data_IF_124875587060
#
_entry.id   IF_124875587060
#
_cell.length_a   1.000
_cell.length_b   1.000
_cell.length_c   1.000
_cell.angle_alpha   90.00
_cell.angle_beta   90.00
_cell.angle_gamma   90.00
#
_symmetry.space_group_name_H-M   'P 1'
#
loop_
_entity.id
_entity.type
_entity.pdbx_description
1 polymer ?
#
# COMPACT_ATOMS: atom_id res chain seq x y z
N UNK A 1 20.32 17.91 -33.07
CA UNK A 1 20.11 16.58 -32.83
C UNK A 1 19.10 16.11 -32.02
N UNK A 2 18.47 15.28 -32.19
CA UNK A 2 17.80 14.45 -31.29
C UNK A 2 17.76 13.54 -30.24
N UNK A 3 17.05 13.05 -29.00
CA UNK A 3 16.90 12.25 -28.32
C UNK A 3 15.82 12.33 -27.05
N UNK A 4 14.88 11.77 -27.54
CA UNK A 4 13.59 11.74 -27.06
C UNK A 4 13.40 10.52 -25.85
N UNK A 5 13.52 10.58 -24.66
CA UNK A 5 12.84 9.99 -23.73
C UNK A 5 11.23 10.08 -23.27
N UNK A 6 11.08 8.82 -24.15
CA UNK A 6 8.96 8.40 -24.00
C UNK A 6 9.16 7.90 -22.26
N UNK A 7 9.13 8.72 -21.60
CA UNK A 7 8.71 8.29 -20.01
C UNK A 7 7.31 8.39 -20.22
N UNK A 8 6.41 7.07 -20.37
CA UNK A 8 5.24 6.36 -20.29
C UNK A 8 4.69 6.77 -18.61
N UNK A 9 3.36 6.86 -19.20
CA UNK A 9 2.94 7.14 -17.80
C UNK A 9 2.98 6.53 -16.35
N UNK A 10 3.47 6.79 -15.11
CA UNK A 10 3.76 6.37 -13.97
C UNK A 10 2.74 5.36 -13.29
N UNK A 11 1.62 5.76 -13.73
CA UNK A 11 1.07 4.39 -13.69
C UNK A 11 0.04 4.18 -14.75
N UNK A 12 0.19 2.48 -15.13
CA UNK A 12 -0.23 1.87 -16.13
C UNK A 12 -1.50 2.48 -16.36
N UNK A 13 -2.33 2.18 -18.14
CA UNK A 13 -3.47 2.22 -18.08
C UNK A 13 -4.13 0.89 -18.51
N UNK A 14 -3.42 0.08 -18.27
CA UNK A 14 -4.27 -1.51 -18.65
C UNK A 14 -5.07 -1.64 -17.04
N UNK A 15 -6.22 -2.30 -17.70
CA UNK A 15 -7.27 -2.68 -16.82
C UNK A 15 -6.67 -3.59 -16.16
N UNK A 16 -7.14 -3.13 -14.91
CA UNK A 16 -6.81 -4.37 -13.94
C UNK A 16 -8.08 -5.18 -13.68
N UNK A 17 -7.82 -6.75 -13.89
CA UNK A 17 -8.80 -7.54 -13.48
C UNK A 17 -9.61 -7.90 -12.71
N UNK A 18 -10.25 -6.76 -12.26
CA UNK A 18 -10.81 -6.61 -11.06
C UNK A 18 -12.29 -7.58 -11.27
N UNK A 19 -12.35 -7.40 -12.67
CA UNK A 19 -13.84 -8.53 -12.97
C UNK A 19 -13.62 -10.07 -12.62
N UNK A 20 -12.20 -10.59 -12.52
CA UNK A 20 -11.94 -11.95 -11.54
C UNK A 20 -12.27 -12.12 -10.50
N UNK A 21 -12.31 -10.94 -9.86
CA UNK A 21 -12.98 -10.99 -8.26
C UNK A 21 -14.45 -11.85 -8.21
N UNK A 22 -15.38 -11.06 -9.18
CA UNK A 22 -16.38 -11.72 -9.26
C UNK A 22 -16.66 -13.43 -9.62
N UNK A 23 -15.48 -14.01 -10.39
CA UNK A 23 -15.73 -14.79 -11.00
C UNK A 23 -15.95 -16.59 -9.96
N UNK A 24 -15.10 -16.12 -9.03
CA UNK A 24 -14.71 -17.18 -7.21
C UNK A 24 -14.72 -16.23 -6.26
N UNK A 25 -15.79 -17.19 -4.93
CA UNK A 25 -14.82 -16.76 -3.69
C UNK A 25 -13.34 -17.55 -3.01
N UNK A 26 -12.68 -16.71 -2.39
CA UNK A 26 -11.38 -17.37 -2.45
C UNK A 26 -11.01 -16.88 -0.77
N UNK A 27 -10.43 -17.82 -0.35
CA UNK A 27 -9.45 -17.35 1.32
C UNK A 27 -7.93 -18.23 1.20
N UNK A 28 -7.35 -16.87 0.87
CA UNK A 28 -5.86 -17.39 0.44
C UNK A 28 -5.43 -16.60 2.17
N UNK A 29 -4.46 -17.74 2.51
CA UNK A 29 -3.41 -17.09 3.60
C UNK A 29 -2.05 -17.23 3.08
N UNK A 30 -1.39 -15.72 3.63
CA UNK A 30 -0.01 -15.97 3.11
C UNK A 30 1.08 -15.09 4.08
N UNK A 31 1.97 -15.80 4.54
CA UNK A 31 2.65 -16.03 5.42
C UNK A 31 4.33 -16.11 4.97
N UNK A 32 5.11 -15.12 5.38
CA UNK A 32 6.57 -14.99 5.81
C UNK A 32 7.00 -14.47 6.75
N UNK A 33 8.50 -15.39 7.00
CA UNK A 33 9.35 -14.90 8.15
C UNK A 33 9.75 -13.83 8.19
N UNK A 34 10.00 -13.70 6.15
CA UNK A 34 10.71 -12.11 5.96
C UNK A 34 10.65 -11.89 4.88
N UNK A 35 10.52 -10.86 4.19
CA UNK A 35 10.24 -10.31 3.12
C UNK A 35 11.38 -8.81 2.87
N UNK A 36 12.74 -8.93 1.84
CA UNK A 36 13.76 -8.00 1.81
C UNK A 36 12.92 -6.99 0.58
N UNK A 37 12.99 -6.56 0.37
CA UNK A 37 13.24 -5.01 -1.02
C UNK A 37 14.30 -4.00 -0.85
N UNK A 38 15.12 -4.09 -1.39
CA UNK A 38 16.37 -3.37 -1.10
C UNK A 38 17.10 -3.20 0.62
N UNK A 39 17.06 -2.07 0.96
CA UNK A 39 17.22 -2.03 2.37
C UNK A 39 16.13 -2.22 3.55
N UNK A 40 14.98 -2.20 2.86
CA UNK A 40 13.78 -2.73 4.02
C UNK A 40 13.42 -4.00 3.60
N UNK A 41 13.50 -4.27 5.20
CA UNK A 41 13.17 -5.79 5.90
C UNK A 41 12.17 -5.75 6.38
N UNK A 42 11.09 -6.73 5.96
CA UNK A 42 9.56 -6.35 7.01
C UNK A 42 9.41 -8.03 7.35
N UNK A 43 9.68 -8.12 8.54
CA UNK A 43 9.29 -9.56 9.54
C UNK A 43 8.21 -9.85 10.08
N UNK A 44 7.61 -10.99 9.76
CA UNK A 44 6.60 -11.47 10.49
C UNK A 44 5.05 -11.20 9.56
N UNK A 45 5.45 -11.26 8.01
CA UNK A 45 4.56 -10.73 7.60
C UNK A 45 3.36 -11.83 7.83
N UNK A 46 2.03 -11.86 7.12
CA UNK A 46 0.87 -12.32 7.58
C UNK A 46 -0.21 -11.44 6.43
N UNK A 47 -0.67 -12.01 5.69
CA UNK A 47 -1.64 -11.38 4.99
C UNK A 47 -3.31 -12.80 4.33
N UNK A 48 -4.06 -12.89 5.07
CA UNK A 48 -5.01 -13.35 5.14
C UNK A 48 -6.39 -12.28 4.03
N UNK A 49 -5.67 -12.80 2.51
CA UNK A 49 -6.26 -12.33 1.79
C UNK A 49 -7.75 -13.07 1.36
N UNK A 50 -9.23 -12.63 1.66
CA UNK A 50 -10.73 -13.51 1.40
C UNK A 50 -11.22 -12.51 0.28
N UNK A 51 -11.99 -13.38 -0.97
CA UNK A 51 -13.12 -12.58 -1.50
C UNK A 51 -14.25 -13.07 -1.65
N UNK A 52 -15.31 -12.58 -1.19
CA UNK A 52 -16.52 -13.29 -0.93
C UNK A 52 -17.35 -12.02 -2.08
N UNK A 53 -18.30 -12.80 -2.82
CA UNK A 53 -19.14 -12.33 -3.62
C UNK A 53 -18.45 -10.92 -4.16
N UNK A 54 -17.68 -10.73 -5.26
CA UNK A 54 -16.81 -9.61 -5.79
C UNK A 54 -16.74 -8.71 -4.95
N UNK A 55 -15.68 -9.00 -3.66
CA UNK A 55 -15.73 -7.92 -2.68
C UNK A 55 -13.85 -8.62 -2.41
N UNK A 56 -13.08 -8.12 -2.47
CA UNK A 56 -11.65 -8.46 -1.74
C UNK A 56 -11.61 -7.83 -0.16
N UNK A 57 -11.14 -8.34 0.96
CA UNK A 57 -10.46 -7.89 1.90
C UNK A 57 -8.99 -8.23 2.35
N UNK A 58 -8.09 -8.02 2.18
CA UNK A 58 -7.03 -8.55 2.40
C UNK A 58 -5.77 -7.44 3.52
N UNK A 59 -6.26 -7.93 4.47
CA UNK A 59 -5.33 -7.12 5.65
C UNK A 59 -3.84 -7.60 5.66
N UNK A 60 -3.04 -6.92 6.01
CA UNK A 60 -1.24 -7.32 6.09
C UNK A 60 -0.99 -6.84 7.62
N UNK A 61 -0.47 -7.55 8.13
CA UNK A 61 0.65 -7.52 9.22
C UNK A 61 2.16 -7.53 8.86
N UNK A 62 2.89 -6.70 9.53
CA UNK A 62 3.99 -7.01 8.79
C UNK A 62 4.81 -6.03 10.49
N UNK A 63 5.98 -6.09 10.97
CA UNK A 63 7.19 -5.81 11.76
C UNK A 63 8.35 -5.14 10.64
N UNK A 64 8.17 -3.62 10.68
CA UNK A 64 9.45 -2.82 9.98
C UNK A 64 10.06 -2.28 11.16
N UNK A 65 11.46 -2.63 11.65
CA UNK A 65 12.33 -2.68 12.27
C UNK A 65 12.31 -2.96 13.53
N UNK A 66 11.16 -3.89 14.11
CA UNK A 66 10.46 -4.20 15.00
C UNK A 66 9.49 -3.58 15.73
N UNK A 67 8.79 -2.80 14.97
CA UNK A 67 7.71 -1.45 14.88
C UNK A 67 6.79 -2.32 14.52
N UNK A 68 5.09 -2.48 14.55
CA UNK A 68 4.19 -3.19 13.94
C UNK A 68 3.29 -2.13 12.98
N UNK A 69 3.37 -2.44 12.04
CA UNK A 69 2.39 -1.88 10.65
C UNK A 69 1.28 -2.69 10.35
N UNK A 70 0.20 -2.07 10.21
CA UNK A 70 -0.97 -2.71 9.67
C UNK A 70 -1.28 -1.80 8.42
N UNK A 71 -1.38 -2.79 7.24
CA UNK A 71 -2.49 -2.34 6.13
C UNK A 71 -3.69 -2.68 5.59
N UNK A 72 -4.20 -2.59 5.35
CA UNK A 72 -5.54 -3.71 4.75
C UNK A 72 -5.67 -2.85 3.29
N UNK A 73 -6.29 -3.84 2.51
CA UNK A 73 -6.52 -3.80 1.33
C UNK A 73 -7.77 -4.07 0.64
N UNK A 74 -8.51 -3.12 0.30
CA UNK A 74 -10.24 -3.03 0.19
C UNK A 74 -10.75 -3.14 -1.27
N UNK A 75 -11.17 -4.43 -1.46
CA UNK A 75 -11.78 -3.98 -3.34
C UNK A 75 -13.07 -4.54 -3.57
N UNK A 76 -13.82 -3.80 -4.58
CA UNK A 76 -15.06 -4.20 -4.82
C UNK A 76 -15.56 -4.02 -6.22
N UNK A 77 -15.21 -5.06 -6.91
CA UNK A 77 -15.41 -5.07 -8.29
C UNK A 77 -16.20 -4.74 -9.09
N UNK A 78 -17.91 -5.04 -8.80
CA UNK A 78 -19.07 -4.02 -8.94
C UNK A 78 -19.22 -2.93 -9.09
N UNK A 79 -18.04 -2.00 -8.07
CA UNK A 79 -18.09 -0.71 -8.27
C UNK A 79 -16.93 0.03 -8.66
N UNK A 80 -15.64 -1.03 -9.14
CA UNK A 80 -14.62 -0.93 -9.67
C UNK A 80 -13.90 0.25 -8.34
N UNK A 81 -14.03 -0.49 -7.38
CA UNK A 81 -13.34 0.50 -6.41
C UNK A 81 -12.16 0.07 -5.64
N UNK A 82 -11.20 0.42 -4.85
CA UNK A 82 -10.33 0.01 -4.24
C UNK A 82 -10.07 1.05 -3.11
N UNK A 83 -10.00 0.14 -1.89
CA UNK A 83 -9.57 1.48 -0.60
C UNK A 83 -8.27 0.76 -0.06
N UNK A 84 -7.64 1.78 0.64
CA UNK A 84 -6.36 1.34 1.12
C UNK A 84 -6.22 2.15 2.51
N UNK A 85 -6.57 1.44 3.67
CA UNK A 85 -6.42 2.18 5.18
C UNK A 85 -5.08 1.21 5.80
N UNK A 86 -3.53 2.17 6.06
CA UNK A 86 -2.90 2.29 6.55
C UNK A 86 -2.32 2.79 8.21
N UNK A 87 -1.65 2.39 9.21
CA UNK A 87 -1.59 3.06 10.51
C UNK A 87 -0.85 2.48 11.15
N UNK A 88 0.33 2.66 11.32
CA UNK A 88 1.26 2.85 12.37
C UNK A 88 1.85 3.53 13.58
N UNK A 89 2.20 3.44 14.54
CA UNK A 89 2.12 3.85 15.78
C UNK A 89 3.67 4.19 15.84
N UNK A 90 4.09 5.51 15.94
CA UNK A 90 6.03 5.21 16.96
C UNK A 90 6.64 4.87 15.71
N UNK A 91 6.38 4.94 14.55
CA UNK A 91 6.60 4.78 12.89
C UNK A 91 7.63 5.57 12.67
N UNK A 92 9.09 5.07 12.32
CA UNK A 92 10.34 5.78 12.03
C UNK A 92 10.14 5.94 10.54
N UNK A 93 10.12 6.60 10.30
CA UNK A 93 9.12 7.44 8.90
C UNK A 93 11.06 8.48 8.26
N UNK A 94 11.64 8.77 8.92
CA UNK A 94 12.97 9.08 8.67
C UNK A 94 13.63 7.65 8.24
N UNK A 95 13.85 6.60 8.75
CA UNK A 95 14.33 5.56 8.45
C UNK A 95 13.82 4.82 6.95
N UNK A 96 11.96 4.95 7.36
CA UNK A 96 11.92 4.20 6.01
C UNK A 96 12.39 4.80 4.62
N UNK A 97 12.19 6.00 4.65
CA UNK A 97 12.47 6.60 3.62
C UNK A 97 14.49 6.62 3.28
N UNK A 98 15.00 6.83 4.16
CA UNK A 98 16.21 6.27 3.85
C UNK A 98 16.53 4.88 3.73
N UNK A 99 15.82 4.14 3.67
CA UNK A 99 15.53 2.74 3.41
C UNK A 99 15.22 2.50 2.15
N UNK A 100 14.39 3.23 1.66
CA UNK A 100 14.08 3.30 0.23
C UNK A 100 14.54 4.27 -0.96
N UNK A 101 15.99 4.78 -0.58
CA UNK A 101 16.76 5.78 -0.86
C UNK A 101 16.27 6.82 -1.61
N UNK A 102 14.69 7.34 -0.55
CA UNK A 102 13.82 8.62 -1.18
C UNK A 102 15.00 10.20 -0.62
N UNK A 103 15.00 10.03 0.64
CA UNK A 103 15.85 10.73 1.26
C UNK A 103 16.58 10.42 2.93
N UNK A 104 17.78 10.97 3.10
CA UNK A 104 18.36 10.66 4.13
C UNK A 104 17.87 12.21 5.65
N UNK A 105 17.63 12.98 4.56
CA UNK A 105 17.56 14.76 6.10
C UNK A 105 16.07 14.12 6.82
N UNK A 106 15.37 13.32 6.61
CA UNK A 106 14.69 13.45 7.85
C UNK A 106 14.68 12.55 8.84
N UNK A 107 14.46 13.09 10.03
CA UNK A 107 14.87 11.88 11.03
C UNK A 107 13.79 12.55 11.84
N UNK A 108 12.37 11.35 11.42
CA UNK A 108 11.07 11.84 12.23
C UNK A 108 10.93 10.26 12.51
N UNK A 109 9.94 10.59 13.79
CA UNK A 109 8.87 9.30 14.06
C UNK A 109 7.97 9.73 14.26
N UNK A 110 6.82 9.28 13.93
CA UNK A 110 5.38 9.80 14.03
C UNK A 110 4.64 8.77 14.27
N UNK A 111 3.26 8.71 14.44
CA UNK A 111 2.05 8.19 14.58
C UNK A 111 1.76 8.67 13.07
N UNK A 112 1.26 7.46 12.22
CA UNK A 112 1.24 7.52 10.87
C UNK A 112 -1.44 6.69 10.99
N UNK A 113 -1.56 7.31 10.27
CA UNK A 113 -2.66 6.66 9.75
C UNK A 113 -3.14 7.38 8.56
N UNK A 114 -3.55 6.74 7.18
CA UNK A 114 -4.20 6.65 5.78
C UNK A 114 -5.24 6.10 5.73
N UNK A 115 -6.43 6.40 5.26
CA UNK A 115 -7.60 6.08 4.87
C UNK A 115 -7.59 6.59 3.46
N UNK A 116 -7.40 6.07 2.16
CA UNK A 116 -7.60 6.00 0.80
C UNK A 116 -8.53 5.48 -0.06
N UNK A 117 -9.03 5.90 -1.03
CA UNK A 117 -10.14 5.51 -1.61
C UNK A 117 -10.29 5.99 -3.25
N UNK A 118 -9.98 5.24 -4.25
CA UNK A 118 -9.74 5.40 -5.52
C UNK A 118 -11.10 4.46 -6.26
N UNK A 119 -11.26 4.86 -7.62
CA UNK A 119 -12.50 4.27 -8.30
C UNK A 119 -11.56 3.96 -9.60
N UNK A 120 -11.56 2.82 -10.40
CA UNK A 120 -11.38 2.78 -11.83
C UNK A 120 -11.26 1.57 -11.99
N UNK A 121 -10.98 1.26 -13.30
CA UNK A 121 -10.38 -0.13 -13.87
C UNK A 121 -9.11 -0.35 -14.10
N UNK A 122 -8.08 0.84 -13.73
CA UNK A 122 -7.18 1.17 -14.25
C UNK A 122 -6.02 1.40 -13.37
N UNK A 123 -4.98 1.00 -12.87
CA UNK A 123 -4.01 1.82 -12.10
C UNK A 123 -3.94 3.47 -12.07
N UNK A 124 -3.67 4.13 -13.63
CA UNK A 124 -3.80 5.31 -13.33
C UNK A 124 -5.46 5.71 -13.36
N UNK A 125 -6.49 5.17 -13.50
CA UNK A 125 -8.07 5.74 -13.09
C UNK A 125 -8.28 5.50 -11.56
N UNK A 126 -7.38 4.40 -11.30
CA UNK A 126 -7.52 4.49 -9.25
C UNK A 126 -6.87 5.62 -8.89
N UNK A 127 -5.72 5.98 -9.75
CA UNK A 127 -4.92 6.90 -9.43
C UNK A 127 -5.31 8.46 -9.02
N UNK A 128 -6.00 8.50 -10.60
CA UNK A 128 -6.72 9.76 -10.82
C UNK A 128 -8.00 10.55 -10.09
N UNK A 129 -8.58 8.95 -9.60
CA UNK A 129 -9.83 9.21 -8.52
C UNK A 129 -9.52 9.26 -6.90
N UNK A 130 -8.47 9.11 -6.54
CA UNK A 130 -8.17 9.21 -5.15
C UNK A 130 -7.87 9.75 -4.13
N UNK A 131 -8.92 9.36 -3.52
CA UNK A 131 -9.11 10.62 -2.34
C UNK A 131 -8.99 9.91 -0.86
N UNK A 132 -9.13 10.68 0.15
CA UNK A 132 -8.92 10.03 1.21
C UNK A 132 -8.39 11.51 2.32
N UNK A 133 -8.18 10.93 3.02
CA UNK A 133 -7.45 11.21 4.74
C UNK A 133 -6.05 10.73 5.28
N UNK A 134 -5.23 11.72 5.68
CA UNK A 134 -3.93 11.04 6.12
C UNK A 134 -3.85 12.25 7.35
N UNK A 135 -3.95 11.07 8.68
CA UNK A 135 -2.89 11.88 9.39
C UNK A 135 -1.82 11.72 10.15
N UNK A 136 -0.91 12.49 9.85
CA UNK A 136 0.37 12.38 10.62
C UNK A 136 0.74 13.16 12.09
N UNK A 137 0.97 12.35 12.92
CA UNK A 137 1.94 13.08 14.72
C UNK A 137 2.95 13.24 14.82
N UNK A 138 3.82 13.99 14.54
CA UNK A 138 4.92 13.94 14.71
C UNK A 138 5.44 14.16 16.33
N UNK A 139 6.17 13.02 16.50
CA UNK A 139 6.96 13.26 17.93
C UNK A 139 7.32 14.50 18.45
N UNK A 140 8.08 14.69 19.30
CA UNK A 140 8.51 15.84 19.94
C UNK A 140 10.03 15.86 18.95
N UNK A 141 10.87 16.33 18.05
CA UNK A 141 12.43 15.72 18.20
C UNK A 141 12.82 16.72 19.05
N UNK A 142 13.84 15.43 19.24
CA UNK A 142 15.18 16.09 20.26
C UNK A 142 16.58 16.97 19.56
#
# INVERSE_FOLDING_TARGET
GEGGGSGGPVFSKEPLPLDALTVADADLTFALGELRYGNVVLTDLKLPARIDGGKLTAPLTAQYRGTPVKLSLNANGAKGSIGIDANAANFDLGKLLADLDVTTMLNARADFGAKLNGQGKSLHAIAASLGGQTNLVIGRGT
#
